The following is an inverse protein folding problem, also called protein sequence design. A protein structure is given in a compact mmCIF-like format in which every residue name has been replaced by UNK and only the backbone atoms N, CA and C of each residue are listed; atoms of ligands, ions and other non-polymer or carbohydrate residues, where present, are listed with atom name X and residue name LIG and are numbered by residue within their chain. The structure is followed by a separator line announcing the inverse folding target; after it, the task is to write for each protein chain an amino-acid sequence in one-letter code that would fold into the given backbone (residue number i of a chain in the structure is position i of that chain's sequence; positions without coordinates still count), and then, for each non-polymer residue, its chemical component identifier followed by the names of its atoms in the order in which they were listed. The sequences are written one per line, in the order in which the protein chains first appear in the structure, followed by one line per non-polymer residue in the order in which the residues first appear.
data_IF_570612856665
#
_entry.id   IF_570612856665
#
_cell.length_a   1.000
_cell.length_b   1.000
_cell.length_c   1.000
_cell.angle_alpha   90.00
_cell.angle_beta   90.00
_cell.angle_gamma   90.00
#
_symmetry.space_group_name_H-M   'P 1'
#
loop_
_entity.id
_entity.type
_entity.pdbx_description
1 polymer ?
#
# COMPACT_ATOMS: atom_id res chain seq x y z
N UNK A 1 54.00 6.98 44.99
CA UNK A 1 55.12 8.37 44.63
C UNK A 1 53.79 8.87 43.27
N UNK A 2 53.08 9.99 43.21
CA UNK A 2 52.81 11.46 43.65
C UNK A 2 53.44 11.32 42.15
N UNK A 3 52.56 12.45 41.23
CA UNK A 3 52.16 13.61 41.40
C UNK A 3 51.05 13.80 39.88
N UNK A 4 50.36 14.66 40.46
CA UNK A 4 49.73 15.97 39.22
C UNK A 4 49.85 15.87 37.95
N UNK A 5 48.77 16.74 37.22
CA UNK A 5 47.48 17.47 37.20
C UNK A 5 47.08 17.77 35.95
N UNK A 6 46.23 18.60 35.51
CA UNK A 6 45.46 19.86 35.41
C UNK A 6 44.70 19.60 33.73
N UNK A 7 44.17 20.27 33.07
CA UNK A 7 43.21 21.37 33.30
C UNK A 7 41.65 20.85 32.94
N UNK A 8 40.91 21.58 33.57
CA UNK A 8 39.61 22.02 33.52
C UNK A 8 39.34 22.77 32.29
N UNK A 9 38.37 23.15 31.39
CA UNK A 9 38.00 23.65 30.71
C UNK A 9 36.36 23.81 29.78
N UNK A 10 35.57 24.44 30.69
CA UNK A 10 34.02 25.03 30.48
C UNK A 10 33.43 24.62 28.87
N UNK A 11 32.28 24.54 28.97
CA UNK A 11 31.37 24.82 28.11
C UNK A 11 29.91 24.74 28.68
N UNK A 12 29.30 25.92 28.92
CA UNK A 12 28.22 26.04 29.64
C UNK A 12 27.61 26.50 28.47
N UNK A 13 26.32 25.15 28.52
CA UNK A 13 24.96 25.58 27.57
C UNK A 13 23.73 25.15 28.28
N UNK A 14 23.16 26.58 28.83
CA UNK A 14 22.14 26.81 29.08
C UNK A 14 20.63 27.32 28.06
N UNK A 15 20.38 26.48 27.38
CA UNK A 15 19.10 25.90 27.02
C UNK A 15 17.35 25.86 26.88
N UNK A 16 17.43 25.85 28.55
CA UNK A 16 16.20 25.39 28.56
C UNK A 16 14.72 25.95 28.25
N UNK A 17 14.27 26.61 26.78
CA UNK A 17 13.40 27.75 26.94
C UNK A 17 12.39 26.37 26.39
N UNK A 18 11.75 25.85 27.08
CA UNK A 18 10.14 25.06 26.89
C UNK A 18 9.50 26.53 26.40
N UNK A 19 9.41 26.48 24.50
CA UNK A 19 7.91 27.51 24.09
C UNK A 19 6.80 26.33 24.74
N UNK A 20 5.63 26.81 25.39
CA UNK A 20 4.54 26.30 25.67
C UNK A 20 3.72 26.61 24.62
N UNK A 21 3.59 26.61 23.22
CA UNK A 21 3.01 26.91 22.43
C UNK A 21 1.11 25.89 22.73
N UNK A 22 0.43 26.96 23.23
CA UNK A 22 -1.04 26.32 23.95
C UNK A 22 -1.77 26.95 23.21
N UNK A 23 -1.54 26.04 21.92
CA UNK A 23 -2.82 25.69 21.06
C UNK A 23 -3.97 25.88 21.59
N UNK A 24 -5.00 27.31 21.61
CA UNK A 24 -6.09 27.47 22.37
C UNK A 24 -6.89 27.47 21.13
N UNK A 25 -7.50 26.08 20.64
CA UNK A 25 -8.16 25.40 19.52
C UNK A 25 -9.72 26.40 20.15
N UNK A 26 -10.21 27.08 18.68
CA UNK A 26 -11.76 27.14 18.81
C UNK A 26 -12.53 25.93 18.68
N UNK A 27 -13.93 26.70 19.36
CA UNK A 27 -15.02 25.88 19.38
C UNK A 27 -15.66 25.22 18.48
N UNK A 28 -15.71 24.16 18.53
CA UNK A 28 -16.80 24.03 17.01
C UNK A 28 -18.34 23.95 17.09
N UNK A 29 -18.62 24.40 15.97
CA UNK A 29 -20.29 25.29 16.44
C UNK A 29 -20.91 23.59 16.06
N UNK A 30 -22.07 23.33 16.80
CA UNK A 30 -23.05 22.53 16.33
C UNK A 30 -23.22 21.13 16.57
N UNK A 31 -23.38 20.40 17.76
CA UNK A 31 -24.26 19.37 16.90
C UNK A 31 -25.49 19.45 16.87
N UNK A 32 -25.80 19.24 15.54
CA UNK A 32 -27.23 18.51 14.92
C UNK A 32 -27.49 17.29 15.36
N UNK A 33 -28.17 17.39 16.70
CA UNK A 33 -29.85 16.52 16.84
C UNK A 33 -30.31 16.05 15.57
N UNK A 34 -30.13 14.91 14.87
CA UNK A 34 -31.14 14.34 14.08
C UNK A 34 -31.92 13.21 15.13
N UNK A 35 -33.54 13.12 14.82
CA UNK A 35 -34.27 12.51 15.62
C UNK A 35 -34.12 11.25 15.01
N UNK A 36 -34.18 10.13 16.68
CA UNK A 36 -34.66 9.19 16.25
C UNK A 36 -36.36 8.84 15.74
N UNK A 37 -36.31 7.86 14.94
CA UNK A 37 -37.98 7.71 14.32
C UNK A 37 -37.80 6.39 14.74
N UNK A 38 -38.33 5.85 15.83
CA UNK A 38 -38.87 4.70 15.70
C UNK A 38 -40.17 3.85 15.18
N UNK A 39 -40.52 2.84 14.25
CA UNK A 39 -41.66 2.42 14.30
C UNK A 39 -41.59 1.03 13.71
N UNK A 40 -42.21 0.53 13.72
CA UNK A 40 -42.21 -0.83 14.83
C UNK A 40 -42.39 -2.31 13.88
N UNK A 41 -41.93 -3.50 14.93
CA UNK A 41 -42.83 -4.58 14.35
C UNK A 41 -43.18 -5.03 12.80
N UNK A 42 -42.67 -6.24 12.07
CA UNK A 42 -43.22 -6.98 11.72
C UNK A 42 -42.74 -8.52 12.04
N UNK A 43 -43.81 -9.37 12.81
CA UNK A 43 -43.54 -10.17 12.93
C UNK A 43 -43.48 -11.74 11.83
N UNK A 44 -42.30 -12.40 12.80
CA UNK A 44 -43.01 -13.94 12.19
C UNK A 44 -42.86 -14.41 10.77
N UNK A 45 -42.04 -15.15 10.13
CA UNK A 45 -42.82 -16.57 9.70
C UNK A 45 -41.21 -17.44 9.67
N UNK A 46 -41.03 -18.69 9.99
CA UNK A 46 -40.48 -19.46 10.17
C UNK A 46 -41.15 -20.47 9.01
N UNK A 47 -40.11 -21.19 8.38
CA UNK A 47 -40.40 -22.40 8.08
C UNK A 47 -39.15 -22.75 7.20
N UNK A 48 -38.93 -23.75 7.83
CA UNK A 48 -38.20 -24.99 7.99
C UNK A 48 -38.08 -26.32 7.03
N UNK A 49 -37.39 -26.42 5.90
CA UNK A 49 -37.15 -27.81 5.46
C UNK A 49 -36.31 -28.96 5.98
N UNK A 50 -36.75 -29.99 5.95
CA UNK A 50 -36.21 -31.26 6.66
C UNK A 50 -34.66 -31.41 6.15
N UNK A 51 -33.91 -32.39 6.50
CA UNK A 51 -32.49 -32.75 6.17
C UNK A 51 -32.51 -34.16 5.46
N UNK A 52 -31.78 -34.14 4.45
CA UNK A 52 -31.55 -35.50 3.51
C UNK A 52 -30.76 -35.18 2.87
N UNK A 53 -29.95 -36.50 1.82
CA UNK A 53 -28.57 -37.04 2.95
C UNK A 53 -27.39 -36.96 2.64
N UNK A 54 -26.44 -37.52 3.57
CA UNK A 54 -24.85 -37.63 3.08
C UNK A 54 -24.91 -38.34 2.35
N UNK A 55 -24.03 -37.72 0.74
CA UNK A 55 -23.50 -38.61 -0.16
C UNK A 55 -21.87 -37.72 0.06
N UNK A 56 -20.82 -38.69 0.49
CA UNK A 56 -20.12 -39.51 -0.38
C UNK A 56 -19.18 -39.27 -1.08
N UNK A 57 -18.03 -38.74 -0.48
CA UNK A 57 -16.86 -38.75 -0.67
C UNK A 57 -16.10 -38.67 -2.12
N UNK A 58 -16.01 -37.96 -2.75
CA UNK A 58 -14.93 -38.42 -4.06
C UNK A 58 -13.60 -36.84 -3.51
N UNK A 59 -12.91 -37.59 -3.38
CA UNK A 59 -11.45 -36.32 -3.47
C UNK A 59 -11.47 -36.78 -5.00
N UNK A 60 -11.81 -35.66 -5.73
CA UNK A 60 -11.27 -35.47 -6.97
C UNK A 60 -10.37 -34.31 -6.86
N UNK A 61 -9.33 -34.62 -6.81
CA UNK A 61 -8.42 -33.59 -6.96
C UNK A 61 -8.80 -32.59 -8.24
N UNK A 62 -9.17 -31.08 -8.16
CA UNK A 62 -8.85 -30.74 -9.40
C UNK A 62 -7.86 -30.55 -10.20
N UNK A 63 -8.39 -31.23 -11.90
CA UNK A 63 -7.87 -31.28 -12.63
C UNK A 63 -7.29 -29.97 -13.41
N UNK A 64 -6.45 -29.55 -14.12
CA UNK A 64 -6.32 -27.93 -14.19
C UNK A 64 -6.85 -27.33 -15.31
N UNK A 65 -7.90 -27.60 -16.13
CA UNK A 65 -8.33 -27.24 -17.02
C UNK A 65 -9.06 -26.17 -16.09
N UNK A 66 -9.80 -26.33 -15.38
CA UNK A 66 -10.34 -25.25 -15.01
C UNK A 66 -10.26 -24.14 -14.39
N UNK A 67 -8.98 -23.64 -13.78
CA UNK A 67 -8.08 -22.95 -13.62
C UNK A 67 -7.64 -22.27 -14.36
N UNK A 68 -7.27 -22.44 -15.58
CA UNK A 68 -6.92 -21.87 -16.51
C UNK A 68 -7.69 -20.80 -17.07
N UNK A 69 -9.50 -21.11 -17.23
CA UNK A 69 -10.15 -20.27 -17.41
C UNK A 69 -10.61 -18.94 -16.27
N UNK A 70 -10.65 -19.16 -15.06
CA UNK A 70 -10.40 -18.08 -14.32
C UNK A 70 -9.32 -17.55 -14.28
N UNK A 71 -8.16 -17.56 -14.56
CA UNK A 71 -7.03 -16.52 -14.48
C UNK A 71 -7.30 -15.83 -16.03
N UNK A 72 -7.49 -16.31 -16.75
CA UNK A 72 -7.91 -15.56 -17.88
C UNK A 72 -8.97 -14.13 -18.07
N UNK A 73 -10.13 -14.83 -17.08
CA UNK A 73 -11.18 -14.17 -16.83
C UNK A 73 -10.70 -12.99 -16.04
N UNK A 74 -10.21 -12.91 -15.15
CA UNK A 74 -9.38 -12.23 -14.21
C UNK A 74 -8.46 -11.12 -15.06
N UNK A 75 -7.58 -11.54 -15.82
CA UNK A 75 -7.18 -10.12 -16.40
C UNK A 75 -7.50 -10.05 -17.70
N UNK A 76 -8.74 -10.11 -18.09
CA UNK A 76 -9.37 -9.54 -18.81
C UNK A 76 -10.28 -8.33 -18.31
N UNK A 77 -10.79 -9.05 -17.02
CA UNK A 77 -11.37 -7.96 -16.43
C UNK A 77 -10.83 -6.69 -15.81
N UNK A 78 -9.52 -7.14 -15.63
CA UNK A 78 -8.20 -6.14 -15.01
C UNK A 78 -8.21 -5.02 -16.28
N UNK A 79 -8.15 -5.22 -17.69
CA UNK A 79 -7.73 -4.69 -18.50
C UNK A 79 -8.82 -3.96 -18.89
N UNK A 80 -10.16 -4.40 -18.53
CA UNK A 80 -11.94 -3.38 -18.56
C UNK A 80 -11.62 -2.41 -17.92
N UNK A 81 -10.85 -2.82 -16.43
CA UNK A 81 -11.18 -1.80 -15.58
C UNK A 81 -9.94 -0.73 -15.75
N UNK A 82 -8.70 -1.41 -16.11
CA UNK A 82 -7.96 -0.32 -16.80
C UNK A 82 -8.27 0.90 -17.77
N UNK A 83 -8.78 -0.09 -18.86
CA UNK A 83 -9.21 0.61 -20.11
C UNK A 83 -10.75 2.03 -19.50
N UNK A 84 -11.08 1.89 -18.80
CA UNK A 84 -11.97 2.21 -18.10
C UNK A 84 -11.74 3.83 -16.79
N UNK A 85 -10.33 3.86 -16.75
CA UNK A 85 -9.64 4.59 -15.77
C UNK A 85 -10.58 4.96 -14.52
N UNK A 86 -11.48 4.01 -14.17
CA UNK A 86 -12.00 4.13 -12.97
C UNK A 86 -11.34 3.08 -11.47
N UNK A 87 -10.73 4.30 -11.05
CA UNK A 87 -9.85 3.37 -9.88
C UNK A 87 -10.51 3.53 -8.69
N UNK A 88 -11.53 3.30 -8.81
CA UNK A 88 -13.24 3.26 -7.72
C UNK A 88 -13.88 2.33 -8.14
N UNK A 89 -13.59 1.16 -9.36
CA UNK A 89 -14.37 0.13 -9.96
C UNK A 89 -14.60 -0.90 -8.90
N UNK A 90 -15.83 -0.93 -8.69
CA UNK A 90 -16.48 -2.14 -7.45
C UNK A 90 -16.01 -3.33 -7.87
N UNK A 91 -15.71 -4.18 -8.88
CA UNK A 91 -15.26 -5.48 -9.52
C UNK A 91 -13.98 -5.45 -8.74
N UNK A 92 -13.30 -4.53 -8.07
CA UNK A 92 -11.93 -4.62 -7.71
C UNK A 92 -12.27 -5.09 -6.15
N UNK A 93 -13.13 -4.97 -5.80
CA UNK A 93 -13.40 -5.50 -4.57
C UNK A 93 -14.08 -6.49 -4.39
N UNK A 94 -14.91 -7.14 -5.33
CA UNK A 94 -15.64 -8.73 -5.62
C UNK A 94 -14.76 -9.53 -6.63
N UNK A 95 -14.66 -9.14 -7.52
CA UNK A 95 -14.18 -10.23 -8.41
C UNK A 95 -13.18 -10.31 -8.74
N UNK A 96 -12.12 -9.16 -8.15
CA UNK A 96 -10.36 -9.35 -8.02
C UNK A 96 -9.93 -9.15 -6.83
N UNK A 97 -11.18 -9.50 -5.66
CA UNK A 97 -10.56 -9.37 -3.90
C UNK A 97 -9.10 -9.95 -3.93
N UNK A 98 -9.78 -11.44 -4.31
CA UNK A 98 -8.71 -12.32 -4.00
C UNK A 98 -8.12 -13.13 -5.50
N UNK A 99 -6.64 -12.84 -5.21
CA UNK A 99 -6.00 -13.46 -6.46
C UNK A 99 -5.39 -14.83 -5.76
N UNK A 100 -5.34 -15.53 -6.66
CA UNK A 100 -4.12 -17.14 -7.12
C UNK A 100 -3.00 -16.59 -7.21
N UNK A 101 -1.95 -17.23 -7.31
CA UNK A 101 -0.71 -17.11 -7.94
C UNK A 101 -0.41 -17.07 -9.15
N UNK A 102 -1.29 -18.07 -10.43
CA UNK A 102 -0.93 -18.11 -11.34
C UNK A 102 -1.51 -16.58 -12.16
N UNK A 103 -2.73 -16.06 -11.26
CA UNK A 103 -3.28 -14.68 -11.61
C UNK A 103 -2.31 -13.61 -11.10
N UNK A 104 -1.33 -13.17 -10.20
CA UNK A 104 -0.83 -12.38 -9.78
C UNK A 104 0.27 -12.37 -10.78
N UNK A 105 0.85 -13.67 -11.53
CA UNK A 105 1.84 -13.65 -12.28
C UNK A 105 1.77 -13.38 -13.41
N UNK A 106 0.20 -13.24 -13.92
CA UNK A 106 0.06 -12.50 -15.46
C UNK A 106 -0.43 -11.07 -14.68
N UNK A 107 -0.28 -10.52 -13.95
CA UNK A 107 -0.57 -9.30 -13.49
C UNK A 107 0.52 -9.05 -13.58
N UNK A 108 1.92 -8.72 -13.29
CA UNK A 108 3.15 -9.03 -12.88
C UNK A 108 3.63 -8.95 -14.55
N UNK A 109 3.45 -9.70 -14.78
CA UNK A 109 3.64 -9.60 -16.41
C UNK A 109 3.00 -8.59 -17.15
N UNK A 110 1.68 -8.33 -16.96
CA UNK A 110 0.92 -7.48 -17.01
C UNK A 110 1.71 -6.21 -17.19
N UNK A 111 1.79 -5.54 -15.66
CA UNK A 111 2.77 -4.65 -14.79
C UNK A 111 3.65 -4.07 -16.21
N UNK A 112 5.17 -5.17 -16.03
CA UNK A 112 6.07 -5.00 -16.29
C UNK A 112 5.95 -4.71 -18.28
N UNK A 113 4.52 -5.07 -18.60
CA UNK A 113 4.64 -4.43 -20.09
C UNK A 113 3.91 -2.97 -20.49
N UNK A 114 3.63 -2.58 -18.98
CA UNK A 114 3.06 -1.01 -19.22
C UNK A 114 4.02 -0.57 -19.23
N UNK A 115 3.75 0.81 -20.45
CA UNK A 115 4.77 1.96 -19.85
C UNK A 115 4.91 2.70 -18.88
N UNK A 116 6.14 3.39 -18.16
CA UNK A 116 6.19 3.83 -17.46
C UNK A 116 4.89 5.27 -17.17
N UNK A 117 4.53 5.86 -17.64
CA UNK A 117 4.27 6.85 -17.69
C UNK A 117 2.38 6.25 -17.34
N UNK A 118 1.78 5.63 -17.42
CA UNK A 118 0.97 5.39 -16.67
C UNK A 118 0.48 4.39 -15.64
N UNK A 119 1.12 5.98 -15.04
CA UNK A 119 1.12 5.53 -13.14
C UNK A 119 -0.34 4.85 -12.41
N UNK A 120 -1.18 5.60 -12.60
CA UNK A 120 -2.25 5.15 -12.62
C UNK A 120 -2.57 3.73 -12.88
N UNK A 121 -2.93 2.86 -13.97
CA UNK A 121 -2.85 1.97 -14.31
C UNK A 121 -2.13 0.93 -14.03
N UNK A 122 -0.54 1.42 -13.59
CA UNK A 122 0.27 0.43 -12.64
C UNK A 122 0.29 0.65 -11.08
N UNK A 123 0.04 1.48 -10.64
CA UNK A 123 -0.85 1.76 -9.14
C UNK A 123 -1.57 0.49 -8.99
N UNK A 124 -3.28 0.42 -9.50
CA UNK A 124 -3.88 -0.01 -9.77
C UNK A 124 -3.88 -1.60 -9.46
N UNK A 125 -2.76 -2.22 -10.21
CA UNK A 125 -2.02 -3.65 -10.30
C UNK A 125 -1.14 -3.97 -9.37
N UNK A 126 -0.24 -2.84 -8.27
CA UNK A 126 -0.03 -2.56 -7.26
C UNK A 126 -0.66 -2.83 -6.12
N UNK A 127 -1.60 -2.09 -5.83
CA UNK A 127 -2.74 -2.46 -5.26
C UNK A 127 -3.23 -3.62 -4.52
N UNK A 128 -3.79 -4.73 -6.10
CA UNK A 128 -4.58 -5.62 -6.35
C UNK A 128 -3.67 -6.67 -5.90
N UNK A 129 -2.15 -6.83 -6.42
CA UNK A 129 -1.08 -8.04 -5.64
C UNK A 129 -0.67 -7.60 -4.38
N UNK A 130 -0.54 -6.30 -3.74
CA UNK A 130 -0.28 -6.09 -2.34
C UNK A 130 -0.94 -6.04 -1.41
N UNK A 131 -2.82 -6.24 -1.86
CA UNK A 131 -3.71 -6.49 -0.88
C UNK A 131 -3.89 -7.72 -0.39
N UNK A 132 -3.46 -9.06 -1.34
CA UNK A 132 -2.93 -10.34 -0.87
C UNK A 132 -2.00 -10.82 -0.88
N UNK A 133 -0.78 -10.17 -0.02
CA UNK A 133 0.27 -10.89 0.43
C UNK A 133 -0.17 -12.45 0.25
N UNK A 134 1.05 -13.13 -0.06
CA UNK A 134 0.62 -14.43 0.25
C UNK A 134 2.00 -15.64 0.79
N UNK A 135 2.92 -14.99 -0.76
CA UNK A 135 4.58 -15.46 -0.79
C UNK A 135 5.52 -14.03 -0.96
N UNK A 136 6.89 -14.94 -0.92
CA UNK A 136 8.11 -13.99 -1.07
C UNK A 136 7.54 -13.62 -2.36
N UNK A 137 6.90 -14.06 -3.55
CA UNK A 137 7.09 -13.31 -4.85
C UNK A 137 6.13 -12.10 -4.78
N UNK A 138 5.40 -11.90 -3.97
CA UNK A 138 4.68 -10.48 -3.88
C UNK A 138 5.74 -9.55 -3.40
N UNK A 139 6.54 -10.08 -2.13
CA UNK A 139 7.47 -9.03 -1.52
C UNK A 139 8.42 -8.87 -2.43
N UNK A 140 9.02 -9.78 -3.50
CA UNK A 140 9.96 -9.28 -4.35
C UNK A 140 9.40 -8.18 -5.47
N UNK A 141 7.89 -8.86 -5.97
CA UNK A 141 7.69 -7.36 -6.60
C UNK A 141 7.73 -6.07 -6.58
N UNK A 142 6.93 -5.96 -5.34
CA UNK A 142 7.14 -4.71 -4.75
C UNK A 142 8.66 -3.87 -4.26
N UNK A 143 9.41 -4.95 -4.14
CA UNK A 143 10.70 -4.23 -4.14
C UNK A 143 10.67 -4.01 -5.34
N UNK A 144 10.58 -4.50 -6.86
CA UNK A 144 10.82 -4.14 -7.78
C UNK A 144 10.45 -2.70 -8.48
N UNK A 145 9.15 -2.47 -7.72
CA UNK A 145 8.15 -1.25 -7.83
C UNK A 145 8.90 -0.46 -7.39
N UNK A 146 9.44 -0.31 -5.89
CA UNK A 146 9.99 0.34 -4.94
C UNK A 146 11.29 1.48 -5.51
N UNK A 147 11.96 0.03 -6.29
CA UNK A 147 13.20 0.70 -7.15
C UNK A 147 13.27 1.38 -8.72
N UNK A 148 11.71 1.76 -9.20
CA UNK A 148 11.71 2.21 -9.93
C UNK A 148 11.92 3.38 -10.49
N UNK A 149 12.49 3.71 -11.50
CA UNK A 149 13.36 4.98 -11.57
C UNK A 149 12.10 6.41 -11.71
N UNK A 150 12.27 6.99 -11.34
CA UNK A 150 11.37 8.51 -11.30
C UNK A 150 11.10 8.66 -12.93
N UNK A 151 9.90 8.95 -12.69
CA UNK A 151 9.31 9.83 -13.78
C UNK A 151 9.14 11.07 -13.74
N UNK A 152 8.99 12.18 -14.52
CA UNK A 152 9.49 13.37 -14.13
C UNK A 152 8.10 13.88 -15.78
N UNK A 153 7.41 12.87 -15.81
CA UNK A 153 6.23 13.45 -17.04
C UNK A 153 5.50 12.82 -17.08
N UNK A 154 4.03 12.81 -17.11
CA UNK A 154 2.71 12.10 -17.14
C UNK A 154 2.80 11.61 -18.76
N UNK A 155 3.66 12.41 -19.75
CA UNK A 155 3.47 12.14 -21.29
C UNK A 155 4.59 10.63 -21.40
N UNK A 156 5.39 10.83 -20.95
CA UNK A 156 6.59 9.74 -21.46
C UNK A 156 7.54 9.37 -20.61
N UNK A 157 7.50 9.72 -19.19
CA UNK A 157 8.56 9.73 -18.15
C UNK A 157 9.54 10.28 -18.39
N UNK A 158 9.95 10.82 -19.42
CA UNK A 158 11.25 11.74 -19.68
C UNK A 158 10.84 12.92 -19.52
N UNK A 159 12.71 13.47 -19.01
CA UNK A 159 13.06 14.89 -18.20
C UNK A 159 14.02 14.26 -16.99
N UNK A 160 14.37 15.99 -16.81
CA UNK A 160 15.50 15.85 -15.69
C UNK A 160 14.52 16.33 -14.64
N UNK A 161 15.36 15.97 -13.10
CA UNK A 161 15.21 16.84 -12.05
C UNK A 161 14.76 18.12 -11.70
N UNK A 162 15.60 18.78 -12.38
CA UNK A 162 16.00 20.07 -13.41
C UNK A 162 14.26 21.04 -14.08
N UNK A 163 14.34 19.45 -15.11
CA UNK A 163 12.96 20.10 -15.83
C UNK A 163 11.72 20.52 -15.65
N UNK A 164 11.38 19.70 -14.29
CA UNK A 164 9.96 20.31 -13.66
C UNK A 164 10.32 21.42 -12.90
N UNK A 165 9.70 22.39 -13.22
CA UNK A 165 9.71 23.45 -12.51
C UNK A 165 9.69 23.87 -11.01
N UNK A 166 11.06 24.74 -10.97
CA UNK A 166 11.64 24.77 -9.45
C UNK A 166 10.27 25.58 -8.91
N UNK A 167 9.71 26.38 -9.70
CA UNK A 167 8.59 27.00 -9.21
C UNK A 167 6.90 26.38 -8.74
N UNK A 168 7.64 25.15 -9.24
CA UNK A 168 6.38 23.62 -8.62
C UNK A 168 6.67 23.14 -7.27
N UNK A 169 8.49 22.76 -7.56
CA UNK A 169 8.82 22.95 -6.68
C UNK A 169 8.57 22.99 -4.94
N UNK A 170 7.71 23.70 -4.83
CA UNK A 170 7.26 24.67 -3.95
C UNK A 170 5.76 24.36 -3.20
N UNK A 171 4.95 24.07 -4.40
CA UNK A 171 3.74 23.89 -4.31
C UNK A 171 3.45 21.91 -4.02
N UNK A 172 4.60 21.66 -3.48
CA UNK A 172 5.06 20.44 -4.00
C UNK A 172 4.67 18.97 -3.29
N UNK A 173 3.65 19.08 -2.05
CA UNK A 173 3.31 17.23 -1.70
C UNK A 173 2.56 16.90 -2.86
N UNK A 174 1.88 17.32 -3.58
CA UNK A 174 1.17 16.71 -4.65
C UNK A 174 1.42 16.19 -5.96
N UNK A 175 2.47 16.89 -6.79
CA UNK A 175 2.99 16.15 -7.80
C UNK A 175 4.02 15.25 -7.98
N UNK A 176 4.80 15.26 -6.69
CA UNK A 176 5.85 14.16 -6.72
C UNK A 176 4.99 12.64 -5.69
N UNK A 177 4.25 13.07 -5.32
CA UNK A 177 3.59 11.85 -5.27
C UNK A 177 2.74 11.45 -6.11
N UNK A 178 2.04 11.90 -7.16
CA UNK A 178 1.42 11.49 -8.19
C UNK A 178 2.45 10.79 -9.38
N UNK A 179 3.80 11.28 -9.84
CA UNK A 179 4.67 10.64 -10.23
C UNK A 179 5.21 9.83 -9.49
N UNK A 180 5.33 9.38 -8.26
CA UNK A 180 5.39 8.20 -7.75
C UNK A 180 4.33 7.19 -6.88
N UNK A 181 3.29 7.24 -7.70
CA UNK A 181 1.66 6.80 -6.78
C UNK A 181 2.26 5.26 -6.78
N UNK A 182 2.88 4.49 -7.95
CA UNK A 182 3.07 3.08 -7.81
C UNK A 182 3.96 2.84 -6.55
N UNK A 183 5.06 3.42 -6.35
CA UNK A 183 5.45 3.36 -5.21
C UNK A 183 5.00 3.56 -3.48
N UNK A 184 4.48 4.67 -3.89
CA UNK A 184 3.10 4.98 -2.64
C UNK A 184 2.80 4.54 -2.21
N UNK A 185 1.88 3.63 -3.32
CA UNK A 185 0.93 2.19 -3.26
C UNK A 185 1.83 1.16 -2.60
N UNK A 186 2.57 0.82 -3.46
CA UNK A 186 3.22 -0.34 -2.66
C UNK A 186 4.23 0.04 -1.29
N UNK A 187 4.67 1.09 -0.66
CA UNK A 187 4.87 1.23 0.81
C UNK A 187 3.36 1.38 1.45
N UNK A 188 2.51 1.75 1.08
CA UNK A 188 0.75 1.44 1.71
C UNK A 188 0.49 0.07 1.96
N UNK A 189 0.69 -0.78 1.05
CA UNK A 189 0.42 -2.44 1.13
C UNK A 189 1.68 -2.83 2.27
N UNK A 190 2.77 -3.03 1.95
CA UNK A 190 3.19 -3.21 2.89
C UNK A 190 3.26 -2.66 4.52
N UNK A 191 3.18 -1.21 4.97
CA UNK A 191 2.42 -0.83 5.98
C UNK A 191 1.55 -1.66 6.85
N UNK A 192 0.40 -2.13 5.85
CA UNK A 192 -0.70 -2.70 6.34
C UNK A 192 -0.24 -4.43 6.12
N UNK A 193 0.49 -4.51 5.65
CA UNK A 193 1.00 -5.87 5.64
C UNK A 193 1.76 -6.23 6.99
N UNK A 194 2.35 -5.47 7.25
CA UNK A 194 3.32 -5.25 8.65
C UNK A 194 1.90 -5.32 9.82
N UNK A 195 1.25 -4.49 9.44
CA UNK A 195 0.41 -4.11 10.69
C UNK A 195 -0.31 -5.07 11.17
N UNK A 196 -0.96 -6.61 10.11
CA UNK A 196 -1.59 -7.69 10.27
C UNK A 196 -0.89 -9.09 11.07
N UNK A 197 0.24 -8.80 11.36
CA UNK A 197 1.52 -9.62 12.58
C UNK A 197 1.47 -10.80 11.45
N UNK A 198 1.86 -10.50 10.27
CA UNK A 198 2.25 -11.78 9.17
C UNK A 198 3.25 -13.12 9.70
N UNK A 199 3.14 -14.00 8.92
CA UNK A 199 4.50 -15.19 9.27
C UNK A 199 5.83 -14.69 9.50
N UNK A 200 6.23 -14.78 10.29
CA UNK A 200 7.74 -14.54 10.81
C UNK A 200 8.39 -14.22 9.04
N UNK A 201 8.58 -15.41 8.36
CA UNK A 201 9.37 -15.31 7.40
C UNK A 201 9.22 -14.24 6.38
N UNK A 202 7.71 -13.87 6.14
CA UNK A 202 7.22 -13.26 5.44
C UNK A 202 7.16 -11.99 5.54
N UNK A 203 7.44 -11.90 7.17
CA UNK A 203 7.60 -10.09 7.60
C UNK A 203 9.25 -9.93 7.71
N UNK A 204 9.86 -10.67 7.51
CA UNK A 204 11.43 -10.70 7.47
C UNK A 204 11.29 -9.92 5.88
N UNK A 205 10.84 -10.79 5.08
CA UNK A 205 10.84 -10.86 3.65
C UNK A 205 10.04 -9.21 3.18
N UNK A 206 9.06 -8.49 4.16
CA UNK A 206 8.65 -7.56 3.81
C UNK A 206 9.36 -6.56 4.37
N UNK A 207 10.10 -6.66 5.74
CA UNK A 207 11.25 -5.66 6.11
C UNK A 207 12.37 -5.43 4.52
N UNK A 208 12.69 -6.49 4.23
CA UNK A 208 13.91 -6.31 3.06
C UNK A 208 13.33 -5.89 2.11
N UNK A 209 11.61 -6.02 1.83
CA UNK A 209 11.49 -5.60 0.35
C UNK A 209 11.41 -3.68 0.74
N UNK A 210 10.85 -3.46 2.02
CA UNK A 210 11.34 -1.88 2.77
C UNK A 210 12.63 -1.07 2.11
N UNK A 211 13.52 -1.86 2.69
CA UNK A 211 14.33 -1.65 2.16
C UNK A 211 15.02 -1.47 1.23
N UNK A 212 14.51 -1.78 0.33
CA UNK A 212 14.25 -1.73 -1.57
C UNK A 212 13.80 0.06 -1.83
N UNK A 213 12.86 0.68 -0.73
CA UNK A 213 12.40 1.79 -0.75
C UNK A 213 13.58 3.07 -0.21
N UNK A 214 14.65 2.64 0.30
CA UNK A 214 15.96 3.23 0.74
C UNK A 214 16.83 3.50 -0.97
N UNK A 215 16.69 2.58 -1.58
CA UNK A 215 17.44 2.67 -2.58
C UNK A 215 16.44 3.19 -4.21
N UNK A 216 15.28 4.18 -3.36
CA UNK A 216 14.84 4.92 -4.28
C UNK A 216 15.48 6.13 -4.72
N UNK A 217 15.04 6.66 -5.57
CA UNK A 217 15.28 7.83 -6.32
C UNK A 217 14.52 9.19 -6.12
N UNK A 218 13.17 8.70 -5.20
CA UNK A 218 12.23 9.55 -5.31
C UNK A 218 12.15 9.70 -3.39
N UNK A 219 12.55 11.33 -3.08
CA UNK A 219 12.49 11.49 -1.81
C UNK A 219 11.47 11.09 -1.09
N UNK A 220 9.95 11.34 -1.34
CA UNK A 220 9.43 11.07 -0.75
C UNK A 220 9.14 9.50 -0.17
N UNK A 221 9.75 8.56 -0.76
CA UNK A 221 9.66 7.01 -0.95
C UNK A 221 10.63 6.66 0.03
N UNK A 222 12.16 7.13 -0.20
CA UNK A 222 13.29 7.04 0.80
C UNK A 222 12.64 7.39 2.30
N UNK A 223 11.83 8.58 2.46
CA UNK A 223 11.35 9.32 3.53
C UNK A 223 10.76 8.39 4.57
N UNK A 224 9.45 7.58 3.37
CA UNK A 224 8.39 6.97 4.28
C UNK A 224 8.85 5.29 3.99
N UNK A 225 9.65 4.85 3.83
CA UNK A 225 10.25 3.73 4.04
C UNK A 225 11.66 3.75 5.52
N UNK A 226 11.93 4.49 5.46
CA UNK A 226 12.55 4.80 6.49
C UNK A 226 11.83 5.25 8.00
N UNK A 227 11.00 5.87 7.87
CA UNK A 227 9.90 6.03 9.17
C UNK A 227 9.40 4.43 9.12
N UNK A 228 9.44 3.55 8.25
CA UNK A 228 8.39 2.51 8.49
C UNK A 228 9.57 1.83 9.12
N UNK A 229 10.90 2.02 8.62
CA UNK A 229 11.98 0.43 9.36
C UNK A 229 12.52 1.21 10.42
N UNK A 230 12.42 2.50 10.85
CA UNK A 230 12.61 2.68 12.16
C UNK A 230 10.91 1.99 13.34
N UNK A 231 10.27 2.32 13.02
CA UNK A 231 8.86 1.86 13.65
C UNK A 231 8.57 0.32 13.71
N UNK A 232 9.43 -0.36 12.33
CA UNK A 232 9.39 -1.80 12.72
C UNK A 232 10.63 -2.17 13.42
N UNK A 233 11.55 -1.65 13.95
CA UNK A 233 12.86 -1.79 15.15
C UNK A 233 12.34 -1.51 16.42
N UNK A 234 11.51 -1.09 16.68
CA UNK A 234 10.74 -0.85 17.89
C UNK A 234 10.22 -2.23 18.68
N UNK A 235 9.53 -2.84 17.89
CA UNK A 235 8.91 -3.82 18.30
C UNK A 235 9.62 -5.12 18.69
#
# INVERSE_FOLDING_TARGET
MTRKAVAAGVFLVLLATAFFFVRKSPPLPGAGTLSVTSSPDSDLQASKPAPSPINGGSNTEPSPVIAKDGVQAKAQLLDQILASRNDNDPRMDTELRVLDQATKDLFRKKYRSMAAEKRNERGTVVFLIGRNITDENDLSFICEVLREPPCFSLADCQGTPASASKEDFHAESGESITLAYPQMVALSMLERFLQTSPRRDLAEAAVRALRCGQDSRVEAVIERANAMLSSASDK
#
